data_IF_970758494525
#
_entry.id   IF_970758494525
#
_cell.length_a   1.000
_cell.length_b   1.000
_cell.length_c   1.000
_cell.angle_alpha   90.00
_cell.angle_beta   90.00
_cell.angle_gamma   90.00
#
_symmetry.space_group_name_H-M   'P 1'
#
loop_
_entity.id
_entity.type
_entity.pdbx_description
1 polymer ?
#
# COMPACT_ATOMS: atom_id res chain seq x y z
N UNK A 1 -3.95 6.39 -14.41
CA UNK A 1 -3.48 5.02 -14.16
C UNK A 1 -1.92 5.39 -14.68
N UNK A 2 -2.23 5.21 -15.87
CA UNK A 2 -0.75 5.41 -16.31
C UNK A 2 0.69 6.61 -15.14
N UNK A 3 0.29 7.37 -15.16
CA UNK A 3 1.20 8.10 -14.50
C UNK A 3 1.38 7.52 -13.26
N UNK A 4 -0.18 7.24 -12.25
CA UNK A 4 0.43 6.39 -11.19
C UNK A 4 1.67 5.15 -11.03
N UNK A 5 1.49 4.71 -11.55
CA UNK A 5 2.29 3.18 -11.98
C UNK A 5 3.69 3.64 -12.17
N UNK A 6 3.75 4.64 -13.43
CA UNK A 6 5.13 4.98 -13.61
C UNK A 6 5.59 6.01 -12.41
N UNK A 7 5.17 6.26 -11.82
CA UNK A 7 5.65 6.89 -10.35
C UNK A 7 5.76 6.00 -9.37
N UNK A 8 5.55 4.92 -8.97
CA UNK A 8 5.73 3.73 -8.51
C UNK A 8 7.24 2.68 -9.03
N UNK A 9 6.86 2.76 -10.65
CA UNK A 9 8.41 1.91 -10.89
C UNK A 9 9.40 3.07 -10.54
N UNK A 10 9.28 4.48 -10.76
CA UNK A 10 10.47 5.31 -10.33
C UNK A 10 11.08 5.53 -8.92
N UNK A 11 9.76 5.01 -7.84
CA UNK A 11 10.25 5.06 -6.53
C UNK A 11 10.72 3.83 -6.52
N UNK A 12 10.23 2.49 -7.36
CA UNK A 12 11.14 1.45 -6.96
C UNK A 12 12.51 0.94 -7.25
N UNK A 13 12.79 2.29 -8.06
CA UNK A 13 13.89 2.02 -8.41
C UNK A 13 14.81 3.01 -7.51
N UNK A 14 14.32 3.90 -7.18
CA UNK A 14 14.54 4.55 -5.61
C UNK A 14 15.38 3.34 -4.95
N UNK A 15 14.23 2.54 -4.19
CA UNK A 15 14.24 1.81 -3.50
C UNK A 15 14.84 0.47 -3.37
N UNK A 16 15.50 0.47 -4.59
CA UNK A 16 16.12 -1.04 -5.17
C UNK A 16 17.46 -0.10 -4.82
N UNK A 17 17.99 0.68 -5.55
CA UNK A 17 19.47 1.10 -5.25
C UNK A 17 19.88 1.10 -3.66
N UNK A 18 18.81 1.81 -2.99
CA UNK A 18 18.79 1.99 -1.74
C UNK A 18 19.87 0.50 -0.68
N UNK A 19 18.33 -0.57 -1.23
CA UNK A 19 18.74 -1.78 -0.68
C UNK A 19 19.90 -2.79 -1.42
N UNK A 20 20.47 -2.33 -2.51
CA UNK A 20 21.24 -3.10 -3.68
C UNK A 20 22.25 -4.02 -2.83
N UNK A 21 22.60 -3.23 -1.52
CA UNK A 21 23.35 -4.59 -1.18
C UNK A 21 23.06 -6.01 -0.33
N UNK A 22 21.90 -6.01 -0.11
CA UNK A 22 20.13 -6.99 0.13
C UNK A 22 20.45 -7.76 -0.96
N UNK A 23 20.14 -9.58 -1.14
CA UNK A 23 19.64 -10.25 -1.68
C UNK A 23 18.05 -9.74 -2.41
N UNK A 24 17.89 -10.15 -3.82
CA UNK A 24 16.43 -9.66 -4.50
C UNK A 24 15.20 -10.35 -3.46
N UNK A 25 15.52 -11.42 -2.97
CA UNK A 25 14.13 -12.13 -1.92
C UNK A 25 14.08 -11.44 -0.58
N UNK A 26 15.35 -10.90 -0.10
CA UNK A 26 15.51 -10.50 1.27
C UNK A 26 14.85 -8.30 0.98
N UNK A 27 15.04 -8.27 0.10
CA UNK A 27 13.93 -6.81 -0.71
C UNK A 27 12.59 -6.99 -0.60
N UNK A 28 12.42 -7.91 -1.22
CA UNK A 28 10.96 -8.51 -1.81
C UNK A 28 10.25 -8.32 -0.17
N UNK A 29 10.97 -9.63 0.88
CA UNK A 29 10.36 -9.54 2.17
C UNK A 29 10.27 -8.15 3.04
N UNK A 30 11.52 -7.28 2.67
CA UNK A 30 11.15 -6.16 3.50
C UNK A 30 10.07 -4.94 3.00
N UNK A 31 9.59 -5.34 1.56
CA UNK A 31 8.50 -4.59 0.97
C UNK A 31 7.48 -4.71 1.38
N UNK A 32 6.93 -6.42 1.60
CA UNK A 32 5.98 -6.83 2.05
C UNK A 32 5.98 -6.70 3.82
N UNK A 33 6.47 -6.68 4.46
CA UNK A 33 7.18 -5.64 5.77
C UNK A 33 6.92 -4.30 6.12
N UNK A 34 6.79 -3.31 5.20
CA UNK A 34 6.49 -2.21 5.08
C UNK A 34 4.98 -1.75 4.54
N UNK A 35 4.32 -2.74 4.02
CA UNK A 35 2.67 -2.46 3.96
C UNK A 35 2.14 -2.84 5.31
N UNK A 36 2.95 -3.67 6.05
CA UNK A 36 2.32 -3.69 7.72
C UNK A 36 2.98 -2.79 8.56
N UNK A 37 3.93 -2.18 7.87
CA UNK A 37 4.64 -1.25 9.03
C UNK A 37 3.39 0.47 8.72
N UNK A 38 3.31 0.55 7.84
CA UNK A 38 2.46 1.60 7.22
C UNK A 38 0.58 1.95 7.54
N UNK A 39 0.26 0.65 7.19
CA UNK A 39 -0.85 -0.19 7.84
C UNK A 39 -1.19 0.31 9.45
N UNK A 40 0.28 0.02 10.36
CA UNK A 40 0.32 0.09 11.82
C UNK A 40 -0.05 1.79 12.20
N UNK A 41 1.22 2.29 10.93
CA UNK A 41 0.85 3.88 11.33
C UNK A 41 -0.54 4.38 11.36
N UNK A 42 -1.42 4.22 10.01
CA UNK A 42 -2.80 4.50 10.13
C UNK A 42 -3.79 4.13 11.27
N UNK A 43 -3.59 2.63 11.48
CA UNK A 43 -3.98 2.53 12.93
C UNK A 43 -4.14 3.06 13.99
N UNK A 44 -2.67 3.37 14.35
CA UNK A 44 -2.07 4.58 15.30
C UNK A 44 -2.51 5.65 15.33
N UNK A 45 -3.02 6.55 13.99
CA UNK A 45 -3.31 7.83 13.79
C UNK A 45 -5.03 7.40 14.32
N UNK A 46 -5.57 6.36 13.78
CA UNK A 46 -7.18 6.31 14.18
C UNK A 46 -7.36 5.85 15.59
N UNK A 47 -6.32 5.18 16.43
CA UNK A 47 -6.85 5.38 17.59
C UNK A 47 -6.50 6.25 18.48
N UNK A 48 -5.34 7.08 18.00
CA UNK A 48 -5.59 8.73 18.71
C UNK A 48 -6.60 9.16 18.44
N UNK A 49 -7.12 9.34 17.61
CA UNK A 49 -8.24 10.02 16.95
C UNK A 49 -9.88 9.78 17.71
N UNK A 50 -9.54 8.29 17.94
CA UNK A 50 -10.31 8.00 18.85
C UNK A 50 -10.01 7.64 20.10
N UNK A 51 -9.13 8.40 20.98
CA UNK A 51 -8.73 7.98 22.15
C UNK A 51 -8.41 6.69 23.25
N UNK A 52 -7.78 6.05 21.72
CA UNK A 52 -7.58 5.15 22.63
C UNK A 52 -6.11 4.49 22.80
N UNK A 53 -5.11 6.15 23.30
CA UNK A 53 -3.75 5.48 22.93
C UNK A 53 -3.69 6.70 24.01
N UNK A 54 -2.69 6.68 24.66
CA UNK A 54 -1.86 7.50 25.29
C UNK A 54 -0.68 8.79 24.61
N UNK A 55 -0.42 8.11 23.45
CA UNK A 55 0.11 9.40 23.00
C UNK A 55 -0.53 10.60 21.95
N UNK A 56 -0.33 11.71 22.21
CA UNK A 56 -0.56 12.68 21.77
C UNK A 56 -2.56 13.00 21.25
N UNK A 57 -2.53 14.14 21.47
CA UNK A 57 -4.27 14.36 21.49
C UNK A 57 -4.56 15.16 19.91
N UNK A 58 -3.66 15.37 19.29
CA UNK A 58 -4.10 16.30 17.95
C UNK A 58 -4.10 15.27 16.84
N UNK A 59 -4.77 13.79 16.88
CA UNK A 59 -5.20 13.10 15.89
C UNK A 59 -5.95 13.59 14.56
N UNK A 60 -5.97 13.78 13.52
CA UNK A 60 -7.40 13.50 12.21
C UNK A 60 -7.82 12.65 11.67
N UNK A 61 -8.97 12.71 10.83
CA UNK A 61 -9.46 11.92 9.84
C UNK A 61 -8.03 12.28 8.48
N UNK A 62 -7.19 13.31 8.89
CA UNK A 62 -6.48 13.92 7.63
C UNK A 62 -5.29 13.15 7.66
N UNK A 63 -4.80 12.84 8.83
CA UNK A 63 -3.62 11.86 9.16
C UNK A 63 -3.74 10.56 9.09
N UNK A 64 -4.91 9.82 9.36
CA UNK A 64 -5.41 8.62 9.50
C UNK A 64 -5.23 8.18 7.41
N UNK A 65 -5.83 9.30 6.83
CA UNK A 65 -5.65 8.99 5.65
C UNK A 65 -4.82 8.78 4.82
N UNK A 66 -3.34 10.03 5.43
CA UNK A 66 -2.50 10.63 4.97
C UNK A 66 -1.65 8.56 5.08
N UNK A 67 -1.60 7.72 6.08
CA UNK A 67 -1.05 6.85 6.66
C UNK A 67 -1.41 5.89 5.55
N UNK A 68 -2.90 5.69 5.42
CA UNK A 68 -3.56 4.70 4.00
C UNK A 68 -2.94 4.93 2.93
N UNK A 69 -2.64 6.24 2.69
CA UNK A 69 -1.58 6.54 1.25
C UNK A 69 -0.64 5.96 1.20
N UNK A 70 0.07 5.88 2.70
CA UNK A 70 1.45 5.13 2.51
C UNK A 70 1.52 3.77 2.47
N UNK A 71 0.58 3.16 3.35
CA UNK A 71 0.23 1.55 3.00
C UNK A 71 -0.15 1.67 1.52
N UNK A 72 -1.02 2.20 0.85
CA UNK A 72 -1.36 1.82 -0.46
C UNK A 72 -0.01 1.80 -1.41
N UNK A 73 0.72 3.11 -1.29
CA UNK A 73 2.13 3.24 -1.93
C UNK A 73 3.00 1.85 -1.71
N UNK A 74 3.20 1.65 -0.53
CA UNK A 74 3.81 0.35 -0.30
C UNK A 74 3.48 -0.84 -0.97
N UNK A 75 2.24 -1.39 -0.70
CA UNK A 75 1.67 -2.76 -1.20
C UNK A 75 1.86 -2.22 -2.93
N UNK A 76 1.40 -1.19 -3.74
CA UNK A 76 1.85 -1.44 -4.81
C UNK A 76 3.56 -1.22 -5.29
N UNK A 77 4.41 -0.51 -4.30
CA UNK A 77 5.91 -0.99 -4.69
C UNK A 77 6.15 -2.47 -4.10
N UNK A 78 4.99 -3.44 -3.29
CA UNK A 78 5.41 -4.19 -2.81
C UNK A 78 5.30 -5.26 -4.29
N UNK A 79 4.10 -5.22 -5.05
CA UNK A 79 3.45 -5.76 -6.22
C UNK A 79 4.61 -5.73 -7.18
N UNK A 80 5.39 -4.57 -7.34
CA UNK A 80 5.84 -4.48 -8.07
C UNK A 80 7.64 -4.93 -8.23
N UNK A 81 7.62 -5.46 -6.54
CA UNK A 81 8.95 -6.03 -6.18
C UNK A 81 8.53 -7.51 -7.01
N UNK A 82 7.55 -7.75 -6.56
CA UNK A 82 7.40 -9.33 -6.73
C UNK A 82 7.41 -9.29 -8.37
N UNK A 83 6.95 -8.71 -9.09
CA UNK A 83 6.55 -8.94 -10.33
C UNK A 83 6.51 -7.84 -11.25
N UNK A 84 7.79 -6.96 -11.39
CA UNK A 84 8.27 -5.94 -12.05
C UNK A 84 7.14 -5.56 -13.70
N UNK A 85 6.96 -6.52 -14.28
CA UNK A 85 6.57 -6.57 -15.51
C UNK A 85 5.03 -6.71 -15.29
N UNK A 86 4.44 -7.35 -14.61
CA UNK A 86 3.13 -8.08 -14.38
C UNK A 86 2.61 -7.12 -13.57
N UNK A 87 2.86 -6.56 -12.59
CA UNK A 87 2.11 -6.26 -11.23
C UNK A 87 0.92 -5.14 -11.60
N UNK A 88 0.88 -4.28 -12.67
CA UNK A 88 0.01 -3.48 -12.84
C UNK A 88 -1.34 -4.25 -13.50
N UNK A 89 -0.67 -5.44 -14.54
CA UNK A 89 -1.87 -6.24 -15.33
C UNK A 89 -2.69 -7.17 -14.43
N UNK A 90 -1.88 -7.39 -13.07
CA UNK A 90 -2.46 -8.41 -11.96
C UNK A 90 -3.01 -7.59 -11.14
N UNK A 91 -2.92 -5.94 -10.80
CA UNK A 91 -3.63 -5.13 -10.27
C UNK A 91 -5.23 -4.96 -10.75
N UNK A 92 -4.95 -4.78 -11.63
CA UNK A 92 -5.97 -3.96 -12.75
C UNK A 92 -7.04 -5.42 -12.77
N UNK A 93 -6.70 -6.78 -13.61
CA UNK A 93 -7.12 -7.40 -13.05
C UNK A 93 -8.08 -7.99 -11.84
N UNK A 94 -7.25 -7.78 -10.90
CA UNK A 94 -8.12 -7.78 -9.45
C UNK A 94 -8.98 -7.35 -8.68
N UNK A 95 -8.55 -6.02 -9.14
CA UNK A 95 -9.42 -4.70 -9.04
C UNK A 95 -10.96 -4.78 -10.17
N UNK A 96 -10.73 -5.17 -11.38
CA UNK A 96 -11.69 -5.54 -11.81
C UNK A 96 -12.62 -6.33 -11.73
N UNK A 97 -12.43 -7.26 -11.32
CA UNK A 97 -13.13 -8.31 -10.55
C UNK A 97 -13.47 -8.21 -9.49
N UNK A 98 -12.82 -7.91 -8.27
CA UNK A 98 -13.27 -7.48 -7.31
C UNK A 98 -14.58 -6.36 -7.35
N UNK A 99 -14.44 -5.29 -8.06
CA UNK A 99 -15.90 -4.57 -8.64
C UNK A 99 -16.93 -5.10 -9.04
N UNK A 100 -16.82 -5.95 -10.53
CA UNK A 100 -17.39 -6.65 -10.37
C UNK A 100 -18.35 -7.75 -9.32
N UNK A 101 -17.88 -7.83 -8.97
CA UNK A 101 -18.41 -9.03 -7.96
C UNK A 101 -19.52 -8.26 -6.64
N UNK A 102 -18.51 -7.00 -6.50
CA UNK A 102 -19.78 -6.04 -5.47
C UNK A 102 -21.04 -5.49 -6.22
N UNK A 103 -21.08 -5.20 -7.54
CA UNK A 103 -21.95 -4.97 -7.93
C UNK A 103 -23.14 -6.24 -8.43
N UNK A 104 -22.35 -7.13 -7.98
CA UNK A 104 -23.44 -8.37 -8.76
C UNK A 104 -24.28 -8.66 -7.65
N UNK A 105 -23.51 -8.56 -6.09
CA UNK A 105 -23.64 -8.74 -4.87
C UNK A 105 -25.00 -7.14 -4.65
N UNK A 106 -24.55 -6.27 -4.79
CA UNK A 106 -25.64 -5.36 -4.82
C UNK A 106 -26.94 -5.55 -5.58
N UNK A 107 -27.04 -5.64 -6.65
CA UNK A 107 -28.29 -6.39 -7.68
C UNK A 107 -29.46 -7.73 -7.09
N UNK A 108 -28.08 -8.00 -6.36
CA UNK A 108 -29.21 -9.64 -5.55
C UNK A 108 -29.81 -9.38 -4.15
N UNK A 109 -29.36 -8.22 -3.69
CA UNK A 109 -29.92 -7.28 -2.21
C UNK A 109 -31.22 -6.58 -2.45
#
# INVERSE_FOLDING_TARGET
MDTLWDNIEKLSAVCRAAGAHLPDEELKALQVGKVAEEAGEAMHALHGLKGLTTCGDDHSWSEVQNDLVGAVIAALLAMHYIDPTGARATFDEILHRRTRRGREAAAAA
#
